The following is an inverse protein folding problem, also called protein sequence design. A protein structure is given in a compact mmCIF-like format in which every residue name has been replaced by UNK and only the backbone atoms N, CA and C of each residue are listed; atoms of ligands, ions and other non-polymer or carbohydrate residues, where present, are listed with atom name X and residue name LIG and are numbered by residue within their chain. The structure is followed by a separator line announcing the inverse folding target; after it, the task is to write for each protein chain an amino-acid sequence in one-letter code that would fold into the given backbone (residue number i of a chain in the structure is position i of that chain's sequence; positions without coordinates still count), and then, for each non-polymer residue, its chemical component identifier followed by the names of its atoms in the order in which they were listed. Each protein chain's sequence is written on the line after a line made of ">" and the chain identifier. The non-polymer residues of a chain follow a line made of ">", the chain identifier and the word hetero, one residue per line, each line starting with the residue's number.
data_IF_950661152689
#
_entry.id   IF_950661152689
#
_cell.length_a   1.000
_cell.length_b   1.000
_cell.length_c   1.000
_cell.angle_alpha   90.00
_cell.angle_beta   90.00
_cell.angle_gamma   90.00
#
_symmetry.space_group_name_H-M   'P 1'
#
loop_
_entity.id
_entity.type
_entity.pdbx_description
1 polymer ?
#
# COMPACT_ATOMS: atom_id res chain seq x y z
N UNK A 1 -32.80 -10.62 64.67
CA UNK A 1 -32.56 -12.14 64.72
C UNK A 1 -34.04 -12.58 64.02
N UNK A 2 -34.25 -13.62 62.93
CA UNK A 2 -33.29 -13.92 61.99
C UNK A 2 -33.51 -13.98 60.86
N UNK A 3 -32.96 -13.45 59.53
CA UNK A 3 -32.46 -14.39 58.66
C UNK A 3 -32.72 -15.12 57.66
N UNK A 4 -33.08 -15.39 56.53
CA UNK A 4 -32.50 -16.71 55.75
C UNK A 4 -31.99 -15.45 54.26
N UNK A 5 -31.11 -15.42 54.24
CA UNK A 5 -30.18 -15.03 52.69
C UNK A 5 -30.22 -16.65 52.18
N UNK A 6 -30.94 -16.45 51.10
CA UNK A 6 -30.79 -17.51 50.41
C UNK A 6 -29.70 -17.60 48.90
N UNK A 7 -28.66 -17.64 49.55
CA UNK A 7 -27.44 -18.27 48.66
C UNK A 7 -27.46 -19.56 47.80
N UNK A 8 -27.72 -19.37 46.60
CA UNK A 8 -27.42 -20.71 45.51
C UNK A 8 -27.57 -20.22 44.59
N UNK A 9 -27.16 -20.07 43.13
CA UNK A 9 -25.47 -20.75 42.54
C UNK A 9 -25.89 -21.05 41.44
N UNK A 10 -24.70 -20.74 40.64
CA UNK A 10 -24.32 -21.06 39.57
C UNK A 10 -25.21 -21.57 38.63
N UNK A 11 -25.18 -20.98 37.20
CA UNK A 11 -25.46 -20.79 36.08
C UNK A 11 -23.99 -20.42 35.57
N UNK A 12 -23.18 -21.32 35.53
CA UNK A 12 -21.33 -21.14 34.63
C UNK A 12 -22.13 -22.27 33.17
N UNK A 13 -22.95 -21.68 32.66
CA UNK A 13 -23.09 -22.17 31.26
C UNK A 13 -21.45 -22.63 30.22
N UNK A 14 -21.47 -23.93 31.22
CA UNK A 14 -20.69 -24.86 30.25
C UNK A 14 -19.72 -24.50 29.22
N UNK A 15 -18.50 -23.77 29.94
CA UNK A 15 -17.54 -23.74 29.20
C UNK A 15 -17.29 -25.69 28.03
N UNK A 16 -17.88 -25.63 26.69
CA UNK A 16 -17.18 -26.78 26.60
C UNK A 16 -15.79 -27.09 26.76
N UNK A 17 -15.02 -27.81 26.98
CA UNK A 17 -13.73 -28.46 27.04
C UNK A 17 -12.73 -28.69 25.56
N UNK A 18 -13.46 -27.82 24.49
CA UNK A 18 -13.22 -27.80 23.08
C UNK A 18 -11.63 -26.94 23.35
N UNK A 19 -11.09 -26.69 22.02
CA UNK A 19 -9.85 -25.97 22.18
C UNK A 19 -10.50 -24.47 21.74
N UNK A 20 -10.57 -23.20 22.27
CA UNK A 20 -11.45 -22.06 21.83
C UNK A 20 -10.70 -21.84 20.43
N UNK A 21 -11.68 -22.05 19.51
CA UNK A 21 -12.04 -21.33 18.31
C UNK A 21 -10.59 -20.71 17.55
N UNK A 22 -10.88 -19.70 18.24
CA UNK A 22 -10.24 -18.19 18.21
C UNK A 22 -8.87 -18.65 18.58
N UNK A 23 -8.28 -19.56 19.24
CA UNK A 23 -6.95 -19.27 19.68
C UNK A 23 -6.82 -20.31 19.04
N UNK A 24 -7.10 -21.46 18.30
CA UNK A 24 -7.00 -22.31 17.11
C UNK A 24 -6.67 -21.94 15.80
N UNK A 25 -7.80 -20.70 15.33
CA UNK A 25 -6.97 -20.16 14.39
C UNK A 25 -6.18 -18.69 14.63
N UNK A 26 -5.98 -18.25 15.30
CA UNK A 26 -4.53 -18.07 15.54
C UNK A 26 -3.29 -19.04 15.05
N UNK A 27 -3.22 -19.72 15.79
CA UNK A 27 -1.69 -20.55 15.74
C UNK A 27 -1.67 -21.09 14.12
N UNK A 28 -3.05 -21.37 13.84
CA UNK A 28 -3.12 -21.76 12.27
C UNK A 28 -2.13 -21.16 11.49
N UNK A 29 -3.25 -19.57 11.28
CA UNK A 29 -2.74 -18.26 10.75
C UNK A 29 -1.57 -17.98 10.77
N UNK A 30 -0.97 -18.41 11.45
CA UNK A 30 0.64 -17.57 12.04
C UNK A 30 1.46 -18.44 11.60
N UNK A 31 1.30 -19.99 12.28
CA UNK A 31 1.69 -20.91 11.40
C UNK A 31 2.71 -21.27 10.10
N UNK A 32 3.49 -21.86 10.27
CA UNK A 32 3.80 -21.73 8.89
C UNK A 32 3.37 -22.10 7.70
N UNK A 33 2.92 -21.60 6.48
CA UNK A 33 2.12 -22.06 5.43
C UNK A 33 2.23 -23.31 5.23
N UNK A 34 3.14 -24.06 5.06
CA UNK A 34 3.58 -25.48 4.70
C UNK A 34 2.91 -26.34 4.99
N UNK A 35 2.73 -26.34 6.20
CA UNK A 35 2.31 -27.06 7.72
C UNK A 35 0.77 -26.81 7.79
N UNK A 36 -0.22 -25.99 7.47
CA UNK A 36 -1.20 -25.30 7.78
C UNK A 36 -2.09 -26.57 7.90
N UNK A 37 -2.24 -27.24 6.71
CA UNK A 37 -2.73 -28.28 6.31
C UNK A 37 -2.98 -29.74 7.24
N UNK A 38 -1.70 -29.86 8.10
CA UNK A 38 -1.31 -30.80 8.66
C UNK A 38 -2.28 -31.22 10.24
N UNK A 39 -1.65 -29.36 10.52
CA UNK A 39 -1.87 -28.86 12.01
C UNK A 39 -3.66 -28.51 12.20
N UNK A 40 -3.51 -28.61 10.61
CA UNK A 40 -5.71 -28.10 10.86
C UNK A 40 -6.52 -29.29 11.05
N UNK A 41 -5.84 -30.19 10.32
CA UNK A 41 -6.46 -31.66 10.63
C UNK A 41 -6.48 -32.59 11.58
N UNK A 42 -4.63 -31.92 12.27
CA UNK A 42 -4.76 -32.38 13.79
C UNK A 42 -5.67 -32.06 14.54
N UNK A 43 -5.58 -30.45 14.84
CA UNK A 43 -6.53 -29.66 15.77
C UNK A 43 -8.31 -29.96 15.46
N UNK A 44 -8.41 -30.44 14.09
CA UNK A 44 -9.81 -30.62 14.01
C UNK A 44 -9.88 -32.16 14.66
N UNK A 45 -8.85 -33.02 14.17
CA UNK A 45 -9.16 -34.56 14.94
C UNK A 45 -8.66 -34.04 16.71
N UNK A 46 -8.33 -33.29 17.13
CA UNK A 46 -8.23 -33.23 18.57
C UNK A 46 -9.45 -32.52 19.14
N UNK A 47 -10.51 -31.53 18.55
CA UNK A 47 -11.82 -31.24 19.08
C UNK A 47 -12.85 -32.10 18.73
N UNK A 48 -12.68 -32.92 17.80
CA UNK A 48 -13.33 -34.01 17.83
C UNK A 48 -13.35 -34.93 18.98
N UNK A 49 -12.15 -35.22 19.28
CA UNK A 49 -11.71 -36.21 20.29
C UNK A 49 -12.39 -35.54 21.72
N UNK A 50 -12.51 -34.41 21.75
CA UNK A 50 -12.97 -33.59 22.86
C UNK A 50 -14.66 -33.35 22.86
N UNK A 51 -15.22 -33.92 21.88
CA UNK A 51 -16.53 -33.82 21.86
C UNK A 51 -16.98 -32.66 21.44
N UNK A 52 -16.36 -31.83 20.99
CA UNK A 52 -16.86 -30.94 20.19
C UNK A 52 -17.15 -30.63 18.49
N UNK A 53 -18.09 -31.28 17.83
CA UNK A 53 -18.08 -31.51 16.53
C UNK A 53 -18.27 -30.09 15.68
N UNK A 54 -18.82 -29.54 16.37
CA UNK A 54 -18.80 -28.19 15.68
C UNK A 54 -17.38 -27.51 15.27
N UNK A 55 -16.76 -27.01 16.76
CA UNK A 55 -15.26 -26.43 16.39
C UNK A 55 -14.63 -27.44 15.61
N UNK A 56 -14.66 -28.53 15.39
CA UNK A 56 -13.80 -29.72 14.74
C UNK A 56 -14.31 -29.44 12.71
N UNK A 57 -16.12 -29.12 12.63
CA UNK A 57 -16.39 -28.83 11.50
C UNK A 57 -15.33 -27.52 10.80
N UNK A 58 -15.54 -26.13 12.26
CA UNK A 58 -15.55 -25.25 11.41
C UNK A 58 -13.50 -24.99 11.00
N UNK A 59 -12.92 -25.77 12.51
CA UNK A 59 -11.55 -25.90 11.71
C UNK A 59 -11.42 -26.40 10.42
N UNK A 60 -12.43 -27.97 9.87
CA UNK A 60 -11.98 -28.41 8.53
C UNK A 60 -12.10 -27.08 7.27
N UNK A 61 -13.32 -26.33 7.91
CA UNK A 61 -13.90 -25.95 6.82
C UNK A 61 -12.65 -24.04 6.62
N UNK A 62 -12.13 -24.14 7.57
CA UNK A 62 -10.44 -23.14 7.27
C UNK A 62 -9.51 -23.17 5.89
N UNK A 63 -9.30 -22.34 4.65
CA UNK A 63 -8.71 -22.14 4.13
C UNK A 63 -7.44 -22.03 4.12
N UNK A 64 -6.29 -22.81 3.59
CA UNK A 64 -4.87 -22.35 3.64
C UNK A 64 -4.61 -21.06 3.06
N UNK A 65 -4.01 -20.06 3.54
CA UNK A 65 -4.02 -18.88 3.02
C UNK A 65 -3.08 -18.85 1.99
N UNK A 66 -2.84 -17.74 1.43
CA UNK A 66 -1.75 -17.63 0.57
C UNK A 66 -0.45 -16.88 0.95
N UNK A 67 0.65 -16.87 0.47
CA UNK A 67 1.77 -16.41 1.49
C UNK A 67 1.72 -15.24 1.54
N UNK A 68 1.19 -14.33 0.59
CA UNK A 68 0.78 -12.79 1.01
C UNK A 68 -0.37 -12.65 2.30
N UNK A 69 -1.27 -13.15 2.49
CA UNK A 69 -1.72 -13.50 3.30
C UNK A 69 -1.45 -13.49 4.28
N UNK A 70 -0.55 -14.69 4.70
CA UNK A 70 0.59 -15.26 5.50
C UNK A 70 0.92 -14.64 5.84
N UNK A 71 1.43 -13.20 5.45
CA UNK A 71 2.52 -12.36 5.81
C UNK A 71 1.49 -11.24 6.77
N UNK A 72 0.78 -10.54 6.16
CA UNK A 72 -0.36 -10.08 6.58
C UNK A 72 -1.00 -10.29 7.93
N UNK A 73 -1.40 -11.83 7.96
CA UNK A 73 -1.36 -12.24 9.12
C UNK A 73 -0.70 -12.16 10.02
N UNK A 74 0.78 -12.49 9.69
CA UNK A 74 1.20 -12.42 10.48
C UNK A 74 2.38 -11.26 11.00
N UNK A 75 2.42 -10.20 10.35
CA UNK A 75 2.16 -8.63 10.81
C UNK A 75 1.14 -8.19 11.59
N UNK A 76 0.13 -8.50 11.22
CA UNK A 76 -1.08 -7.69 12.26
C UNK A 76 -1.04 -9.16 13.84
N UNK A 77 -0.15 -9.46 13.99
CA UNK A 77 -0.36 -10.58 15.37
C UNK A 77 1.14 -10.30 15.88
N UNK A 78 2.65 -10.03 15.28
CA UNK A 78 3.41 -9.50 15.23
C UNK A 78 3.92 -8.02 15.69
N UNK A 79 2.79 -7.04 15.41
CA UNK A 79 2.99 -5.66 15.17
C UNK A 79 1.64 -4.80 15.32
N UNK A 80 1.03 -5.42 16.66
CA UNK A 80 -0.47 -4.75 17.13
C UNK A 80 -0.23 -3.24 17.24
N UNK A 81 0.01 -2.45 17.52
CA UNK A 81 0.60 -1.26 17.79
C UNK A 81 0.76 -0.45 15.99
N UNK A 82 1.57 -1.26 15.26
CA UNK A 82 1.49 -0.41 14.15
C UNK A 82 0.64 -1.04 13.01
N UNK A 83 -0.29 -1.56 13.27
CA UNK A 83 -1.64 -2.12 12.73
C UNK A 83 -2.67 -1.38 13.38
N UNK A 84 -2.54 -1.18 14.62
CA UNK A 84 -3.83 -0.06 14.92
C UNK A 84 -3.72 1.27 14.87
N UNK A 85 -2.16 1.83 14.15
CA UNK A 85 -2.45 3.39 13.58
C UNK A 85 -2.32 3.12 12.40
N UNK A 86 -2.41 2.04 11.55
CA UNK A 86 -2.78 1.79 10.42
C UNK A 86 -4.00 2.17 9.92
N UNK A 87 -4.76 1.44 10.79
CA UNK A 87 -6.68 1.33 10.91
C UNK A 87 -6.82 2.49 11.27
N UNK A 88 -6.23 3.57 11.98
CA UNK A 88 -6.69 4.54 11.98
C UNK A 88 -6.22 6.00 10.99
N UNK A 89 -5.43 5.47 10.04
CA UNK A 89 -4.87 6.48 9.16
C UNK A 89 -5.93 6.03 7.87
N UNK A 90 -6.36 4.92 7.73
CA UNK A 90 -7.51 4.12 7.08
C UNK A 90 -9.20 5.23 7.39
N UNK A 91 -9.03 4.94 8.44
CA UNK A 91 -10.40 5.80 9.37
C UNK A 91 -10.31 7.14 9.10
N UNK A 92 -9.03 8.03 8.93
CA UNK A 92 -9.04 9.45 8.81
C UNK A 92 -8.64 9.62 6.84
N UNK A 93 -8.70 8.78 6.70
CA UNK A 93 -8.71 9.02 4.69
C UNK A 93 -9.91 8.55 4.57
N UNK A 94 -10.89 8.34 4.97
CA UNK A 94 -12.37 7.85 4.53
C UNK A 94 -12.87 8.89 5.14
N UNK A 95 -12.62 9.55 6.01
CA UNK A 95 -13.28 10.56 6.91
C UNK A 95 -13.17 11.80 5.86
N UNK A 96 -11.47 12.31 5.43
CA UNK A 96 -11.18 13.45 4.49
C UNK A 96 -12.25 12.90 3.22
N UNK A 97 -12.34 12.06 2.53
CA UNK A 97 -12.63 12.06 1.69
C UNK A 97 -14.43 12.12 1.48
N UNK A 98 -15.15 11.71 2.25
CA UNK A 98 -15.98 12.23 3.12
C UNK A 98 -16.83 13.75 3.14
N UNK A 99 -15.53 14.39 3.82
CA UNK A 99 -15.59 15.98 4.24
C UNK A 99 -15.49 16.94 2.56
N UNK A 100 -14.37 16.28 1.44
CA UNK A 100 -14.32 16.50 0.26
C UNK A 100 -13.13 17.70 0.55
N UNK A 101 -12.37 17.18 1.44
CA UNK A 101 -11.09 18.26 2.01
C UNK A 101 -9.64 17.83 1.07
N UNK A 102 -9.70 18.47 -0.34
CA UNK A 102 -8.47 18.44 -1.33
C UNK A 102 -7.50 18.78 -0.44
N UNK A 103 -6.84 19.53 0.07
CA UNK A 103 -5.49 19.94 0.82
C UNK A 103 -5.50 18.75 1.97
N UNK A 104 -6.47 18.42 2.70
CA UNK A 104 -5.59 16.88 3.76
C UNK A 104 -5.36 15.80 2.70
N UNK A 105 -6.60 15.76 1.33
CA UNK A 105 -6.45 14.31 0.76
C UNK A 105 -4.33 14.04 0.26
N UNK A 106 -4.50 15.33 -0.04
CA UNK A 106 -2.77 15.28 -0.87
C UNK A 106 -1.72 14.66 0.85
N UNK A 107 -1.58 15.87 1.72
CA UNK A 107 -1.06 14.89 3.08
C UNK A 107 -1.43 13.69 3.19
N UNK A 108 -2.37 13.22 3.54
CA UNK A 108 -2.79 11.93 3.98
C UNK A 108 -2.31 10.72 3.08
N UNK A 109 -2.72 10.97 1.36
CA UNK A 109 -2.13 9.95 0.10
C UNK A 109 -0.62 9.85 0.40
N UNK A 110 0.11 10.87 1.12
CA UNK A 110 1.73 11.08 0.48
C UNK A 110 2.15 9.95 2.02
N UNK A 111 1.47 10.22 3.21
CA UNK A 111 1.71 9.61 3.89
C UNK A 111 1.17 8.13 4.24
N UNK A 112 -0.33 7.68 3.49
CA UNK A 112 -0.66 6.64 3.52
C UNK A 112 0.52 5.54 2.65
N UNK A 113 0.97 6.05 1.20
CA UNK A 113 2.52 5.38 0.86
C UNK A 113 3.50 4.76 1.50
N UNK A 114 4.08 5.86 2.05
CA UNK A 114 4.61 5.32 3.12
C UNK A 114 4.92 4.24 3.96
N UNK A 115 3.70 4.49 4.79
CA UNK A 115 3.26 3.32 5.67
C UNK A 115 2.67 1.92 5.04
N UNK A 116 2.23 1.91 3.79
CA UNK A 116 1.95 0.60 3.43
C UNK A 116 3.41 0.30 3.07
N UNK A 117 4.36 0.84 2.65
CA UNK A 117 5.40 0.38 1.85
C UNK A 117 6.35 -0.12 3.45
N UNK A 118 6.62 0.75 4.41
CA UNK A 118 7.11 0.29 5.77
C UNK A 118 6.65 -0.88 6.17
N UNK A 119 4.95 -1.03 6.08
CA UNK A 119 4.31 -1.84 6.68
C UNK A 119 4.76 -3.44 5.85
N UNK A 120 4.62 -3.18 4.10
CA UNK A 120 4.76 -4.36 3.62
C UNK A 120 6.35 -4.62 4.00
N UNK A 121 7.24 -3.57 3.77
CA UNK A 121 8.70 -4.36 4.84
C UNK A 121 8.79 -4.76 5.92
N UNK A 122 8.17 -4.48 6.73
CA UNK A 122 7.82 -5.04 7.70
C UNK A 122 7.36 -7.25 7.72
N UNK A 123 6.49 -6.78 7.50
CA UNK A 123 5.80 -8.02 6.76
C UNK A 123 7.09 -9.22 5.93
N UNK A 124 7.57 -8.82 4.87
CA UNK A 124 8.85 -9.06 4.67
C UNK A 124 9.90 -9.65 5.26
N UNK A 125 10.53 -9.33 5.93
CA UNK A 125 10.88 -9.21 6.87
C UNK A 125 10.51 -10.48 8.07
N UNK A 126 9.05 -10.42 8.80
CA UNK A 126 8.87 -10.63 9.35
C UNK A 126 8.65 -12.54 8.46
N UNK A 127 8.54 -12.65 7.00
CA UNK A 127 8.37 -13.42 6.48
C UNK A 127 9.61 -14.30 6.73
N UNK A 128 10.61 -13.26 6.68
CA UNK A 128 12.19 -13.84 6.39
C UNK A 128 12.73 -14.37 7.23
N UNK A 129 12.24 -13.96 8.22
CA UNK A 129 12.54 -14.71 10.40
C UNK A 129 12.11 -15.67 9.93
N UNK A 130 10.94 -16.37 9.90
CA UNK A 130 10.45 -17.38 9.57
C UNK A 130 10.53 -17.96 8.04
N UNK A 131 11.82 -18.08 7.91
CA UNK A 131 12.50 -19.00 6.94
C UNK A 131 11.78 -18.69 5.48
N UNK A 132 10.59 -17.83 4.99
CA UNK A 132 10.44 -17.44 3.90
C UNK A 132 10.68 -16.44 3.45
N UNK A 133 11.39 -16.44 2.31
CA UNK A 133 11.72 -14.95 1.12
C UNK A 133 10.45 -14.58 0.37
N UNK A 134 10.02 -13.91 0.87
CA UNK A 134 8.82 -13.17 -0.38
C UNK A 134 9.67 -12.73 -1.51
N UNK A 135 8.97 -13.06 -2.86
CA UNK A 135 9.67 -12.62 -4.04
C UNK A 135 8.36 -10.97 -4.22
N UNK A 136 8.93 -10.24 -5.03
CA UNK A 136 8.54 -8.71 -5.68
C UNK A 136 7.05 -9.04 -5.99
N UNK A 137 6.68 -10.12 -6.37
CA UNK A 137 5.17 -10.11 -6.89
C UNK A 137 4.10 -10.00 -5.41
N UNK A 138 4.73 -11.76 -4.79
CA UNK A 138 3.70 -11.17 -3.23
C UNK A 138 3.72 -10.23 -2.71
N UNK A 139 5.45 -9.48 -2.12
CA UNK A 139 5.18 -8.28 -1.78
C UNK A 139 4.25 -7.10 -2.26
N UNK A 140 4.16 -7.06 -3.83
CA UNK A 140 3.15 -6.12 -4.51
C UNK A 140 1.51 -6.69 -3.84
N UNK A 141 1.47 -8.25 -3.98
CA UNK A 141 0.09 -8.46 -3.47
C UNK A 141 -0.10 -7.71 -1.83
N UNK A 142 0.73 -8.16 -1.25
CA UNK A 142 0.73 -7.31 0.57
C UNK A 142 0.27 -6.06 0.39
N UNK A 143 1.60 -5.26 -0.40
CA UNK A 143 0.84 -3.37 -0.78
C UNK A 143 -0.50 -3.36 -1.04
N UNK A 144 -1.35 -4.14 -2.15
CA UNK A 144 -2.55 -4.23 -2.33
C UNK A 144 -3.25 -4.51 -1.51
N UNK A 145 -2.86 -5.54 -0.74
CA UNK A 145 -4.12 -6.04 0.58
C UNK A 145 -4.07 -4.51 1.42
N UNK A 146 -3.16 -3.99 1.62
CA UNK A 146 -2.87 -2.60 2.56
C UNK A 146 -4.25 -1.58 1.80
N UNK A 147 -3.76 -1.51 0.47
CA UNK A 147 -4.37 -0.43 0.17
C UNK A 147 -5.90 -0.62 0.22
N UNK A 148 -6.20 -1.69 -0.27
CA UNK A 148 -7.81 -2.48 0.28
C UNK A 148 -7.77 -2.08 1.49
N UNK A 149 -7.56 -2.17 3.03
CA UNK A 149 -7.86 -1.90 3.89
C UNK A 149 -7.99 -0.42 4.34
N UNK A 150 -6.82 0.19 3.86
CA UNK A 150 -7.10 2.14 3.84
C UNK A 150 -8.30 2.16 2.71
N UNK A 151 -8.86 1.59 1.86
CA UNK A 151 -10.15 2.44 1.09
C UNK A 151 -11.47 1.66 1.90
N UNK A 152 -11.65 0.44 1.89
CA UNK A 152 -12.83 -0.23 2.34
C UNK A 152 -12.92 -0.66 4.14
N UNK A 153 -14.01 -0.24 4.43
CA UNK A 153 -13.89 -0.49 6.01
C UNK A 153 -14.32 -1.97 6.40
N UNK A 154 -15.01 -2.80 5.15
CA UNK A 154 -15.01 -4.11 5.51
C UNK A 154 -13.44 -4.51 5.23
N UNK A 155 -12.81 -4.54 4.40
CA UNK A 155 -11.16 -5.05 4.26
C UNK A 155 -10.43 -4.57 5.00
N UNK A 156 -10.57 -3.74 6.06
CA UNK A 156 -10.01 -3.25 7.33
C UNK A 156 -10.59 -4.29 8.45
N UNK A 157 -11.74 -4.17 8.18
CA UNK A 157 -11.97 -5.18 9.67
C UNK A 157 -11.42 -6.77 9.39
N UNK A 158 -11.88 -7.26 7.81
CA UNK A 158 -10.79 -7.97 7.77
C UNK A 158 -9.31 -8.60 7.68
N UNK A 159 -8.62 -7.38 7.33
CA UNK A 159 -7.56 -7.66 7.81
C UNK A 159 -6.66 -7.72 9.27
N UNK A 160 -7.89 -6.64 10.04
CA UNK A 160 -7.53 -6.58 11.33
C UNK A 160 -7.87 -7.98 11.98
N UNK A 161 -8.20 -9.24 11.51
CA UNK A 161 -8.88 -10.28 12.30
C UNK A 161 -7.38 -11.28 12.31
N UNK A 162 -6.75 -10.84 11.14
CA UNK A 162 -5.53 -11.65 10.62
C UNK A 162 -5.88 -12.97 10.69
N UNK A 163 -6.52 -13.23 9.69
CA UNK A 163 -7.10 -14.56 9.39
C UNK A 163 -7.80 -14.36 7.87
N UNK A 164 -6.74 -13.79 6.91
CA UNK A 164 -6.63 -13.67 5.84
C UNK A 164 -6.51 -14.54 4.81
N UNK A 165 -7.34 -15.69 4.23
CA UNK A 165 -6.56 -16.63 3.54
C UNK A 165 -6.35 -16.52 1.82
N UNK A 166 -6.42 -15.14 1.13
CA UNK A 166 -5.81 -14.79 0.02
C UNK A 166 -5.91 -13.04 -0.05
N UNK A 167 -5.52 -12.37 -0.92
CA UNK A 167 -5.19 -10.99 -0.88
C UNK A 167 -6.34 -10.50 -0.61
N UNK A 168 -6.60 -9.55 -0.30
CA UNK A 168 -7.93 -8.10 -0.45
C UNK A 168 -7.49 -7.82 -1.64
N UNK A 169 -8.57 -7.61 -2.38
CA UNK A 169 -8.93 -7.28 -4.10
C UNK A 169 -9.84 -5.67 -3.55
N UNK A 170 -9.76 -4.18 -3.70
CA UNK A 170 -10.68 -3.38 -3.50
C UNK A 170 -12.25 -3.57 -4.62
N UNK A 171 -13.06 -3.47 -3.65
CA UNK A 171 -14.34 -3.53 -4.98
C UNK A 171 -14.33 -2.66 -5.81
N UNK A 172 -13.95 -3.69 -6.92
CA UNK A 172 -14.24 -2.74 -8.28
C UNK A 172 -15.75 -3.32 -8.65
N UNK A 173 -16.54 -2.51 -8.97
CA UNK A 173 -17.76 -2.68 -8.28
C UNK A 173 -18.39 -3.15 -9.60
N UNK A 174 -18.49 -4.77 -9.82
CA UNK A 174 -19.19 -5.20 -10.69
C UNK A 174 -18.59 -6.72 -10.68
N UNK A 175 -20.06 -7.30 -9.29
CA UNK A 175 -19.98 -8.72 -9.64
C UNK A 175 -21.47 -9.24 -9.73
N UNK A 176 -21.46 -10.24 -10.11
CA UNK A 176 -22.64 -10.99 -11.09
C UNK A 176 -22.97 -11.70 -9.72
N UNK A 177 -24.54 -11.46 -8.65
CA UNK A 177 -24.57 -12.34 -7.69
C UNK A 177 -24.47 -13.58 -7.91
N UNK A 178 -24.09 -14.53 -7.08
CA UNK A 178 -24.01 -16.24 -7.15
C UNK A 178 -25.48 -16.12 -6.54
N UNK A 179 -25.77 -17.43 -7.75
CA UNK A 179 -27.02 -18.15 -7.31
C UNK A 179 -26.81 -19.12 -6.29
N UNK A 180 -28.05 -19.19 -5.68
CA UNK A 180 -28.09 -20.21 -4.29
C UNK A 180 -28.61 -21.86 -5.28
N UNK A 181 -27.81 -22.94 -4.87
CA UNK A 181 -28.10 -24.12 -5.24
C UNK A 181 -28.52 -24.72 -4.17
N UNK A 182 -30.02 -25.45 -4.31
CA UNK A 182 -30.18 -26.75 -2.91
C UNK A 182 -31.96 -27.60 -4.15
N UNK A 183 -32.24 -28.51 -3.62
CA UNK A 183 -31.55 -29.64 -3.92
C UNK A 183 -32.54 -30.98 -4.90
N UNK A 184 -32.10 -32.17 -5.71
CA UNK A 184 -33.37 -32.67 -6.12
C UNK A 184 -33.55 -33.76 -5.14
N UNK A 185 -35.46 -33.61 -4.94
CA UNK A 185 -35.55 -34.79 -4.51
C UNK A 185 -36.26 -36.15 -5.65
N UNK A 186 -36.11 -36.83 -5.12
CA UNK A 186 -37.04 -38.73 -5.40
C UNK A 186 -37.37 -38.37 -6.97
N UNK A 187 -37.18 -39.88 -7.50
CA UNK A 187 -37.17 -40.45 -8.67
C UNK A 187 -38.10 -41.34 -8.63
N UNK A 188 -39.42 -41.27 -8.81
CA UNK A 188 -39.27 -42.86 -9.83
C UNK A 188 -40.04 -43.47 -11.53
N UNK A 189 -40.52 -44.27 -11.87
CA UNK A 189 -39.66 -45.05 -12.79
C UNK A 189 -39.65 -44.94 -14.02
N UNK A 190 -39.04 -45.21 -14.87
CA UNK A 190 -38.73 -45.34 -16.21
C UNK A 190 -39.84 -45.87 -16.94
N UNK A 191 -39.90 -45.59 -18.01
CA UNK A 191 -40.84 -45.56 -19.35
C UNK A 191 -40.20 -45.25 -20.48
N UNK A 192 -39.53 -46.35 -20.89
CA UNK A 192 -39.01 -46.29 -22.57
C UNK A 192 -40.19 -45.56 -23.48
N UNK A 193 -39.79 -44.55 -23.89
CA UNK A 193 -39.69 -43.66 -25.52
C UNK A 193 -39.87 -44.29 -26.83
N UNK A 194 -40.20 -44.04 -27.69
CA UNK A 194 -39.56 -44.63 -29.00
C UNK A 194 -38.54 -44.36 -29.50
N UNK A 195 -38.16 -44.50 -30.36
CA UNK A 195 -36.51 -44.24 -31.15
C UNK A 195 -36.79 -42.64 -31.91
N UNK A 196 -37.49 -42.08 -32.10
CA UNK A 196 -38.28 -40.84 -32.74
C UNK A 196 -37.44 -39.91 -31.71
N UNK A 197 -38.00 -39.79 -30.47
CA UNK A 197 -37.76 -38.35 -29.55
C UNK A 197 -36.13 -38.18 -29.07
N UNK A 198 -35.60 -39.25 -29.36
CA UNK A 198 -33.99 -39.16 -29.28
C UNK A 198 -32.98 -38.11 -30.36
N UNK A 199 -33.89 -38.52 -31.47
CA UNK A 199 -33.02 -37.49 -32.30
C UNK A 199 -33.31 -36.31 -32.79
N UNK A 200 -34.25 -35.82 -32.28
CA UNK A 200 -34.87 -34.76 -31.88
C UNK A 200 -34.37 -34.03 -31.17
N UNK A 201 -33.55 -34.73 -29.42
CA UNK A 201 -33.34 -34.04 -28.45
C UNK A 201 -31.77 -33.53 -28.92
N UNK A 202 -31.13 -34.93 -29.44
CA UNK A 202 -29.42 -34.93 -29.65
C UNK A 202 -29.50 -33.64 -30.87
N UNK A 203 -30.26 -33.18 -31.92
CA UNK A 203 -30.50 -32.09 -32.77
C UNK A 203 -30.46 -31.06 -32.02
N UNK A 204 -31.39 -30.38 -30.89
CA UNK A 204 -30.92 -29.35 -29.94
C UNK A 204 -29.77 -29.34 -29.01
N UNK A 205 -29.52 -30.45 -28.55
CA UNK A 205 -28.22 -30.63 -27.84
C UNK A 205 -26.91 -29.50 -28.97
N UNK A 206 -26.97 -30.39 -29.95
CA UNK A 206 -26.16 -29.99 -31.18
C UNK A 206 -26.44 -28.41 -31.35
N UNK A 207 -27.51 -27.92 -31.20
CA UNK A 207 -27.62 -26.76 -31.79
C UNK A 207 -27.05 -25.41 -30.74
N UNK A 208 -27.63 -26.15 -29.66
CA UNK A 208 -27.07 -25.86 -28.21
C UNK A 208 -25.90 -24.99 -28.13
N UNK A 209 -25.10 -26.87 -28.02
CA UNK A 209 -23.33 -26.89 -28.00
C UNK A 209 -22.93 -25.89 -29.26
N UNK A 210 -23.55 -25.48 -30.28
CA UNK A 210 -23.47 -24.49 -31.36
C UNK A 210 -23.71 -23.02 -30.80
N UNK A 211 -24.19 -22.74 -30.06
CA UNK A 211 -24.95 -21.25 -29.45
C UNK A 211 -23.82 -21.38 -28.56
N UNK A 212 -23.57 -22.05 -27.83
CA UNK A 212 -22.61 -21.62 -26.55
C UNK A 212 -21.37 -21.75 -27.21
N UNK A 213 -20.63 -22.37 -28.27
CA UNK A 213 -19.18 -22.40 -29.08
C UNK A 213 -19.39 -21.02 -29.55
N UNK A 214 -20.32 -20.63 -30.21
CA UNK A 214 -20.36 -19.50 -30.60
C UNK A 214 -20.53 -18.40 -29.77
N UNK A 215 -20.85 -17.92 -28.61
CA UNK A 215 -20.78 -17.00 -27.32
C UNK A 215 -19.80 -16.88 -26.93
N UNK A 216 -18.99 -18.38 -26.57
CA UNK A 216 -17.74 -18.19 -25.92
C UNK A 216 -16.80 -17.41 -27.09
N UNK A 217 -16.69 -18.18 -28.31
CA UNK A 217 -15.77 -17.31 -29.10
C UNK A 217 -15.82 -16.31 -29.22
N UNK A 218 -17.07 -15.51 -29.47
CA UNK A 218 -17.25 -13.81 -29.07
C UNK A 218 -16.55 -13.43 -27.94
N UNK A 219 -16.88 -13.89 -26.99
CA UNK A 219 -16.17 -13.73 -25.88
C UNK A 219 -14.83 -13.49 -25.67
N UNK A 220 -14.19 -14.62 -26.04
CA UNK A 220 -12.67 -14.95 -26.49
C UNK A 220 -12.36 -13.46 -27.04
N UNK A 221 -12.49 -13.29 -28.11
CA UNK A 221 -12.52 -12.19 -29.22
C UNK A 221 -12.72 -10.70 -28.58
N UNK A 222 -13.42 -10.49 -27.94
CA UNK A 222 -13.81 -9.12 -27.11
C UNK A 222 -12.76 -9.18 -25.91
N UNK A 223 -12.55 -10.42 -25.22
CA UNK A 223 -11.26 -10.68 -24.39
C UNK A 223 -10.06 -9.98 -25.13
N UNK A 224 -10.01 -10.71 -26.32
CA UNK A 224 -8.35 -10.48 -26.72
C UNK A 224 -8.46 -9.09 -27.24
N UNK A 225 -9.73 -8.59 -27.89
CA UNK A 225 -9.60 -7.08 -27.80
C UNK A 225 -9.13 -5.98 -26.48
N UNK A 226 -9.73 -6.68 -25.55
CA UNK A 226 -9.53 -5.21 -24.31
C UNK A 226 -8.11 -6.06 -23.98
N UNK A 227 -7.82 -6.75 -24.17
CA UNK A 227 -6.21 -7.07 -23.43
C UNK A 227 -5.29 -6.37 -24.67
N UNK A 228 -5.65 -5.90 -25.74
CA UNK A 228 -4.98 -5.45 -26.84
C UNK A 228 -5.02 -3.73 -26.28
N UNK A 229 -5.82 -2.96 -26.11
CA UNK A 229 -6.37 -1.92 -25.69
C UNK A 229 -5.53 -1.95 -24.31
N UNK A 230 -6.18 -2.78 -23.10
CA UNK A 230 -5.43 -2.72 -21.92
C UNK A 230 -3.49 -2.36 -22.18
N UNK A 231 -2.84 -3.44 -23.15
CA UNK A 231 -1.75 -3.51 -23.07
C UNK A 231 -0.96 -2.13 -23.83
N UNK A 232 -2.43 -1.63 -25.14
CA UNK A 232 -1.85 -0.01 -25.36
C UNK A 232 -1.85 0.91 -24.52
N UNK A 233 -2.49 0.92 -23.51
CA UNK A 233 -2.72 1.84 -22.52
C UNK A 233 -1.44 1.79 -21.68
N UNK A 234 -0.98 0.66 -20.76
CA UNK A 234 -0.10 0.46 -20.22
C UNK A 234 1.15 1.13 -21.07
N UNK A 235 1.41 0.78 -22.41
CA UNK A 235 3.07 1.39 -22.87
C UNK A 235 2.75 2.29 -23.23
N UNK A 236 1.55 3.39 -23.04
CA UNK A 236 1.34 4.33 -23.22
C UNK A 236 1.19 5.33 -22.04
N UNK A 237 1.38 4.76 -21.10
CA UNK A 237 1.34 5.14 -19.49
C UNK A 237 3.00 5.19 -18.71
N UNK A 238 3.55 4.34 -19.68
CA UNK A 238 5.00 3.52 -19.28
C UNK A 238 5.98 4.70 -20.18
N UNK A 239 5.45 4.94 -21.65
CA UNK A 239 6.31 6.61 -21.93
C UNK A 239 6.09 7.24 -21.55
N UNK A 240 4.79 7.88 -20.83
CA UNK A 240 4.32 9.28 -20.27
C UNK A 240 5.05 9.16 -19.16
N UNK A 241 5.22 7.97 -18.15
CA UNK A 241 6.28 8.02 -16.81
C UNK A 241 7.64 8.00 -17.26
N UNK A 242 8.45 7.55 -18.66
CA UNK A 242 9.69 7.43 -19.15
C UNK A 242 9.90 9.17 -19.14
N UNK A 243 9.32 9.85 -19.85
CA UNK A 243 9.35 11.04 -20.42
C UNK A 243 9.17 11.93 -19.29
N UNK A 244 8.24 11.95 -18.32
CA UNK A 244 8.41 12.31 -17.06
C UNK A 244 9.25 13.12 -16.50
N UNK A 245 10.33 11.38 -16.16
CA UNK A 245 11.39 11.08 -15.12
C UNK A 245 12.71 11.86 -16.40
N UNK A 246 12.61 11.53 -17.37
CA UNK A 246 13.67 12.53 -18.08
C UNK A 246 13.69 13.76 -17.84
N UNK A 247 12.23 14.38 -18.31
CA UNK A 247 11.75 15.94 -17.70
C UNK A 247 12.44 16.22 -16.34
N UNK A 248 12.32 15.44 -15.32
CA UNK A 248 12.70 16.03 -13.92
C UNK A 248 14.16 15.82 -13.40
N UNK A 249 14.92 14.62 -15.04
CA UNK A 249 16.24 14.62 -14.50
C UNK A 249 16.89 15.96 -15.14
N UNK A 250 16.49 16.56 -16.52
CA UNK A 250 16.78 17.41 -17.22
C UNK A 250 16.57 18.92 -16.49
N UNK A 251 15.26 19.02 -15.22
CA UNK A 251 14.71 20.07 -14.21
C UNK A 251 15.85 19.80 -13.03
N UNK A 252 16.27 19.14 -12.98
CA UNK A 252 17.50 18.65 -11.59
C UNK A 252 18.65 19.51 -12.25
N UNK A 253 19.41 18.87 -13.26
CA UNK A 253 20.56 19.25 -13.70
C UNK A 253 20.62 20.94 -13.89
N UNK A 254 19.32 21.28 -14.66
CA UNK A 254 19.21 22.49 -15.24
C UNK A 254 19.49 24.09 -13.74
N UNK A 255 18.41 23.08 -12.53
CA UNK A 255 18.97 23.61 -11.21
C UNK A 255 20.15 23.78 -10.44
N UNK A 256 20.65 23.06 -10.55
CA UNK A 256 22.11 22.46 -10.30
C UNK A 256 23.36 23.78 -11.32
N UNK A 257 22.88 23.30 -12.18
CA UNK A 257 23.81 24.91 -12.79
C UNK A 257 23.20 26.44 -12.88
N UNK A 258 21.75 26.46 -12.35
CA UNK A 258 22.11 27.66 -12.18
C UNK A 258 21.73 28.12 -10.97
N UNK A 259 22.02 27.70 -9.92
CA UNK A 259 22.72 27.12 -8.26
C UNK A 259 24.07 27.86 -8.11
N UNK A 260 25.00 27.16 -9.08
CA UNK A 260 26.50 26.80 -9.56
C UNK A 260 26.39 28.27 -10.11
N UNK A 261 26.15 28.83 -11.06
CA UNK A 261 25.55 30.62 -11.95
C UNK A 261 25.89 31.39 -11.04
N UNK A 262 25.12 31.26 -9.70
CA UNK A 262 24.32 32.19 -8.65
C UNK A 262 25.74 31.97 -7.76
N UNK A 263 26.31 31.03 -7.66
CA UNK A 263 27.33 30.88 -6.63
C UNK A 263 28.86 31.95 -7.02
N UNK A 264 29.06 31.75 -8.55
CA UNK A 264 29.84 32.35 -9.17
C UNK A 264 29.51 33.60 -9.37
N UNK A 265 28.50 34.21 -9.24
CA UNK A 265 28.22 35.87 -9.62
C UNK A 265 28.28 36.42 -8.29
N UNK A 266 27.64 35.59 -7.31
CA UNK A 266 28.11 36.22 -5.82
C UNK A 266 29.49 35.93 -5.69
N UNK A 267 30.43 35.74 -5.68
CA UNK A 267 31.59 35.36 -5.53
C UNK A 267 32.23 36.91 -6.37
N UNK A 268 31.71 37.23 -7.76
CA UNK A 268 32.18 37.93 -8.59
C UNK A 268 31.83 39.01 -8.44
N UNK A 269 30.72 39.10 -7.41
CA UNK A 269 30.15 40.72 -6.75
C UNK A 269 31.34 41.13 -5.68
N UNK A 270 31.23 39.86 -4.60
CA UNK A 270 31.82 40.43 -3.34
C UNK A 270 33.65 40.67 -3.70
N UNK A 271 34.34 40.08 -4.48
CA UNK A 271 35.53 40.33 -5.32
C UNK A 271 35.41 41.94 -6.51
N UNK A 272 34.59 42.36 -7.06
CA UNK A 272 33.92 43.79 -7.54
C UNK A 272 33.89 44.78 -6.26
N UNK A 273 33.34 44.56 -5.22
CA UNK A 273 33.46 44.73 -3.80
C UNK A 273 34.25 45.79 -3.34
N UNK A 274 34.99 44.28 -2.76
CA UNK A 274 36.56 44.24 -2.35
C UNK A 274 37.38 45.53 -3.38
N UNK A 275 37.51 45.51 -4.45
CA UNK A 275 38.25 46.06 -5.54
C UNK A 275 37.72 47.54 -5.27
N UNK A 276 36.66 47.74 -4.87
CA UNK A 276 35.57 49.53 -5.46
C UNK A 276 36.48 49.69 -4.01
N UNK A 277 36.14 48.69 -2.58
CA UNK A 277 36.56 49.78 -1.33
C UNK A 277 37.49 49.79 -1.69
N UNK A 278 38.77 48.99 -1.92
CA UNK A 278 40.08 49.26 -1.92
C UNK A 278 40.61 50.69 -3.06
N UNK A 279 40.08 50.64 -3.77
CA UNK A 279 40.07 51.54 -5.07
C UNK A 279 39.97 53.04 -4.11
N UNK A 280 38.48 53.15 -3.51
CA UNK A 280 38.60 54.51 -2.28
C UNK A 280 39.07 54.72 -1.31
N UNK A 281 39.60 54.06 -0.79
CA UNK A 281 41.10 54.19 0.28
C UNK A 281 41.96 54.30 -0.45
N UNK A 282 42.47 53.83 -1.78
CA UNK A 282 43.96 54.31 -2.33
C UNK A 282 43.35 55.36 -2.58
N UNK A 283 42.57 56.15 -3.50
CA UNK A 283 42.14 57.50 -3.90
C UNK A 283 42.33 58.57 -2.86
N UNK A 284 41.40 58.14 -1.26
CA UNK A 284 41.25 59.11 -0.20
C UNK A 284 42.80 59.51 0.67
N UNK A 285 43.52 58.55 0.33
CA UNK A 285 45.37 58.13 0.52
C UNK A 285 46.07 59.06 -0.02
N UNK A 286 45.56 59.17 -1.92
CA UNK A 286 46.26 59.70 -3.05
C UNK A 286 45.86 61.56 -2.72
N UNK A 287 44.49 61.25 -2.02
CA UNK A 287 44.10 63.33 -1.98
C UNK A 287 44.66 63.80 -1.62
N UNK A 288 44.96 62.77 -0.13
CA UNK A 288 45.02 63.55 1.28
C UNK A 288 46.90 63.82 1.30
N UNK A 289 47.47 62.78 0.27
CA UNK A 289 48.80 63.21 -0.11
C UNK A 289 49.07 64.46 -0.84
N UNK A 290 48.05 64.63 -1.88
CA UNK A 290 48.09 66.09 -2.87
C UNK A 290 48.04 67.32 -1.35
N UNK A 291 46.67 67.21 -0.94
CA UNK A 291 46.74 68.08 0.19
C UNK A 291 47.94 68.77 0.68
N UNK A 292 48.63 67.74 1.59
CA UNK A 292 50.04 67.73 2.01
C UNK A 292 51.05 68.28 1.55
N UNK A 293 51.08 67.75 -0.04
CA UNK A 293 51.75 68.41 -0.70
C UNK A 293 51.82 70.02 -1.03
N UNK A 294 50.25 70.69 -1.56
CA UNK A 294 49.90 71.73 -1.52
C UNK A 294 50.42 72.71 -0.09
N UNK A 295 50.12 72.13 0.93
CA UNK A 295 50.27 72.70 2.18
C UNK A 295 51.65 72.94 2.15
N UNK A 296 52.72 72.18 1.92
CA UNK A 296 54.07 72.16 1.95
C UNK A 296 54.75 72.93 1.02
N UNK A 297 54.47 72.65 -0.27
CA UNK A 297 54.47 74.28 -1.51
C UNK A 297 54.34 75.15 -1.08
N UNK A 298 53.03 75.53 -0.81
CA UNK A 298 52.38 77.08 0.11
C UNK A 298 53.19 77.44 1.07
N UNK A 299 53.68 76.97 2.32
CA UNK A 299 54.54 76.90 3.22
C UNK A 299 56.03 77.24 2.54
N UNK A 300 56.35 76.43 2.05
CA UNK A 300 58.09 76.56 1.13
C UNK A 300 57.68 78.22 0.27
N UNK A 301 56.78 78.33 -0.47
CA UNK A 301 56.84 79.65 -1.25
C UNK A 301 56.86 80.58 -0.08
N UNK A 302 55.49 80.60 1.01
CA UNK A 302 56.05 81.80 2.04
C UNK A 302 57.09 81.87 2.90
N UNK A 303 58.35 80.63 3.40
CA UNK A 303 59.41 81.28 3.48
C UNK A 303 60.56 82.38 2.51
N UNK A 304 60.34 81.65 1.37
CA UNK A 304 61.22 82.50 0.60
C UNK A 304 60.92 84.02 0.07
N UNK A 305 59.47 84.06 0.11
CA UNK A 305 58.90 85.26 0.20
C UNK A 305 59.45 86.03 1.18
N UNK A 306 59.45 85.55 2.82
CA UNK A 306 59.95 86.29 4.12
C UNK A 306 61.32 86.40 3.66
N UNK A 307 62.35 85.72 3.37
CA UNK A 307 63.76 85.46 3.45
C UNK A 307 64.49 86.60 2.33
N UNK A 308 63.77 86.87 1.11
CA UNK A 308 63.40 87.87 0.27
C UNK A 308 63.21 89.41 0.67
N UNK A 309 62.80 89.70 1.46
CA UNK A 309 62.71 91.08 2.19
C UNK A 309 63.34 91.28 2.86
#
# INVERSE_FOLDING_TARGET
>A
MPARSKSAGRGAGRSGAGPDLEAVCEDLYTGAPGEFTARRDERAAAAKAAGDRDTARAIRGLRKPSLSAWACNLLVRRRPEEARQFLQLGEALRRAHHEMDSSQMRELNARQWRIISELAGQAAGLAQEAGHRLSDAVQREVEATLRAATADPESARQWARGRLSGALTPPTGLTPATAPSAPPGAAPPERERPRADRRDELAERRRERQRRLAEARKAAEAAETALREARRDAASADAASAEAKERGQQARQAVAEAEDRLRQAREAHAEAETRTQDAEAARRTAEGAVDRAEQARSAAAAAVERLSR
#
